data_IF_529825416370
#
_entry.id   IF_529825416370
#
_cell.length_a   1.000
_cell.length_b   1.000
_cell.length_c   1.000
_cell.angle_alpha   90.00
_cell.angle_beta   90.00
_cell.angle_gamma   90.00
#
_symmetry.space_group_name_H-M   'P 1'
#
loop_
_entity.id
_entity.type
_entity.pdbx_description
1 polymer ?
#
# COMPACT_ATOMS: atom_id res chain seq x y z
N UNK A 1 -7.76 -1.84 8.89
CA UNK A 1 -7.84 -2.69 7.91
C UNK A 1 -6.58 -1.97 6.90
N UNK A 2 -5.51 -2.24 6.87
CA UNK A 2 -4.54 -2.01 5.32
C UNK A 2 -4.60 -2.67 4.38
N UNK A 3 -4.28 -1.74 3.44
CA UNK A 3 -3.67 -2.08 2.00
C UNK A 3 -2.93 -1.36 1.53
N UNK A 4 -2.04 -2.44 1.26
CA UNK A 4 -0.56 -2.38 0.12
C UNK A 4 -0.72 -2.07 -0.66
N UNK A 5 -0.67 -0.59 -1.72
CA UNK A 5 -0.33 -0.51 -3.02
C UNK A 5 1.17 -0.31 -3.73
N UNK A 6 1.61 -1.23 -4.88
CA UNK A 6 2.68 -1.08 -5.64
C UNK A 6 2.39 -0.44 -7.46
N UNK A 7 1.94 -1.35 -7.77
CA UNK A 7 1.48 -1.10 -9.40
C UNK A 7 0.30 -1.06 -9.30
N UNK A 8 -0.89 -1.39 -8.65
CA UNK A 8 -1.87 -0.73 -8.93
C UNK A 8 -2.90 0.91 -7.98
N UNK A 9 -3.82 1.47 -8.56
CA UNK A 9 -3.95 2.52 -8.26
C UNK A 9 -4.94 2.23 -7.10
N UNK A 10 -4.73 2.95 -5.93
CA UNK A 10 -5.95 3.06 -5.27
C UNK A 10 -6.57 4.02 -5.11
N UNK A 11 -7.11 4.95 -5.51
CA UNK A 11 -8.85 5.58 -6.14
C UNK A 11 -9.30 4.87 -7.46
N UNK A 12 -8.67 3.66 -8.14
CA UNK A 12 -9.86 3.21 -8.69
C UNK A 12 -9.69 1.21 -8.18
N UNK A 13 -8.97 0.73 -7.65
CA UNK A 13 -9.04 -0.59 -6.67
C UNK A 13 -8.81 -0.53 -5.19
N UNK A 14 -9.15 0.63 -4.93
CA UNK A 14 -8.61 0.72 -2.88
C UNK A 14 -9.88 0.20 -2.28
N UNK A 15 -9.88 -0.43 -1.05
CA UNK A 15 -10.61 -1.09 0.09
C UNK A 15 -11.78 0.20 0.07
N UNK A 16 -13.11 -0.34 -0.30
CA UNK A 16 -14.34 0.93 0.30
C UNK A 16 -14.48 0.46 1.55
N UNK A 17 -14.42 1.58 2.78
CA UNK A 17 -14.75 1.42 4.16
C UNK A 17 -14.19 3.54 4.57
N UNK A 18 -14.72 3.52 5.48
CA UNK A 18 -13.99 4.58 6.44
C UNK A 18 -12.69 4.32 7.21
N UNK A 19 -12.78 3.16 7.14
CA UNK A 19 -11.77 2.68 8.25
C UNK A 19 -10.72 1.87 7.65
N UNK A 20 -10.01 2.50 6.13
CA UNK A 20 -9.19 1.52 5.79
C UNK A 20 -7.59 2.75 5.46
N UNK A 21 -6.61 2.04 5.75
CA UNK A 21 -5.37 2.71 5.67
C UNK A 21 -4.46 2.16 4.52
N UNK A 22 -4.32 2.75 3.27
CA UNK A 22 -3.58 2.49 2.15
C UNK A 22 -1.84 3.03 2.30
N UNK A 23 -1.58 2.50 2.26
CA UNK A 23 0.39 2.04 2.09
C UNK A 23 0.79 2.22 0.93
N UNK A 24 1.33 3.02 0.65
CA UNK A 24 1.98 3.22 -1.04
C UNK A 24 3.20 4.61 -1.18
N UNK A 25 4.50 3.95 -1.63
CA UNK A 25 5.67 4.49 -1.85
C UNK A 25 4.87 5.22 -3.56
N UNK A 26 5.39 6.43 -3.78
CA UNK A 26 5.49 7.12 -4.85
C UNK A 26 6.65 6.65 -5.60
N UNK A 27 6.53 5.90 -7.50
CA UNK A 27 8.27 5.71 -7.58
C UNK A 27 7.37 6.78 -9.43
N UNK A 28 8.63 6.63 -10.01
CA UNK A 28 8.11 6.80 -11.78
C UNK A 28 7.43 6.42 -12.25
N UNK A 29 7.62 5.15 -11.89
CA UNK A 29 6.58 3.97 -13.06
C UNK A 29 5.31 3.84 -12.24
N UNK A 30 4.94 4.36 -10.85
CA UNK A 30 3.38 3.82 -10.48
C UNK A 30 2.46 4.93 -10.53
N UNK A 31 1.06 4.61 -10.72
CA UNK A 31 0.83 3.44 -11.13
C UNK A 31 1.17 2.28 -12.50
N UNK A 32 1.53 1.82 -12.42
CA UNK A 32 1.57 1.46 -13.62
C UNK A 32 1.17 0.26 -14.49
N UNK A 33 -0.13 -0.36 -13.58
CA UNK A 33 -1.43 -1.33 -13.55
C UNK A 33 -0.54 -2.70 -14.50
N UNK A 34 0.98 -2.89 -14.90
CA UNK A 34 1.63 -4.04 -15.62
C UNK A 34 1.24 -5.42 -14.62
N UNK A 35 0.74 -6.42 -15.33
CA UNK A 35 0.62 -7.87 -14.39
C UNK A 35 2.51 -8.10 -14.73
N UNK A 36 3.24 -8.02 -15.40
CA UNK A 36 4.67 -8.13 -15.18
C UNK A 36 5.41 -6.79 -14.47
N UNK A 37 6.33 -6.63 -13.55
CA UNK A 37 7.03 -5.50 -13.78
C UNK A 37 8.13 -5.37 -14.44
N UNK A 38 8.66 -4.36 -15.05
CA UNK A 38 9.55 -4.32 -16.64
C UNK A 38 10.86 -4.03 -15.89
N UNK A 39 11.01 -3.76 -14.35
CA UNK A 39 11.74 -3.56 -13.39
C UNK A 39 11.82 -4.20 -12.04
N UNK A 40 12.51 -4.01 -10.67
CA UNK A 40 12.29 -4.65 -9.92
C UNK A 40 11.63 -4.93 -8.73
N UNK A 41 10.06 -4.52 -8.94
CA UNK A 41 9.14 -4.13 -8.10
C UNK A 41 9.46 -3.32 -6.77
N UNK A 42 10.51 -2.30 -6.89
CA UNK A 42 11.10 -1.08 -6.50
C UNK A 42 9.81 -0.40 -5.18
N UNK A 43 8.29 -0.46 -6.02
CA UNK A 43 6.93 0.21 -5.61
C UNK A 43 6.76 -0.06 -3.90
N UNK A 44 6.79 -1.88 -4.51
CA UNK A 44 6.69 -2.88 -2.95
C UNK A 44 7.67 -2.86 -1.94
N UNK A 45 9.21 -2.77 -2.37
CA UNK A 45 10.07 -3.05 -1.80
C UNK A 45 10.41 -1.91 -0.77
N UNK A 46 9.95 -0.63 -1.21
CA UNK A 46 10.16 0.46 -0.31
C UNK A 46 8.82 0.83 0.97
N UNK A 47 8.32 -0.50 0.60
CA UNK A 47 7.54 -0.09 2.20
C UNK A 47 8.23 -1.26 3.04
N UNK A 48 8.64 -0.79 4.08
CA UNK A 48 9.25 -1.48 5.09
C UNK A 48 7.92 -2.19 5.96
N UNK A 49 8.36 -3.39 7.06
CA UNK A 49 7.90 -4.43 7.23
C UNK A 49 7.76 -3.25 8.49
N UNK A 50 8.43 -2.33 9.18
CA UNK A 50 8.14 -1.94 10.50
C UNK A 50 6.95 -0.58 10.02
N UNK A 51 7.45 0.16 8.80
CA UNK A 51 5.72 0.88 9.05
C UNK A 51 4.30 0.26 8.79
N UNK A 52 4.31 -1.22 8.61
CA UNK A 52 3.48 -1.74 8.24
C UNK A 52 2.91 -2.22 9.34
N UNK A 53 4.04 -2.61 10.78
CA UNK A 53 3.29 -2.99 11.49
C UNK A 53 3.20 -1.39 12.39
N UNK A 54 3.56 -0.44 12.41
CA UNK A 54 3.25 0.45 13.23
C UNK A 54 1.78 1.14 13.03
N UNK A 55 1.41 1.00 11.84
CA UNK A 55 0.16 1.79 10.97
C UNK A 55 -0.57 0.60 11.88
N UNK A 56 -0.63 -0.80 11.61
CA UNK A 56 -1.28 -1.96 12.34
C UNK A 56 -1.77 -2.13 13.85
N UNK A 57 -0.87 -1.59 13.95
CA UNK A 57 -0.89 -1.43 15.90
C UNK A 57 -1.99 0.19 16.48
N UNK A 58 -1.56 1.10 15.26
CA UNK A 58 -2.35 2.37 15.19
C UNK A 58 -3.95 1.49 15.16
N UNK A 59 -4.16 0.97 14.13
CA UNK A 59 -5.13 0.69 14.02
C UNK A 59 -6.30 -0.18 14.82
N UNK A 60 -5.18 -0.87 15.31
CA UNK A 60 -5.43 -2.21 16.70
C UNK A 60 -5.96 -1.34 17.77
N UNK A 61 -5.06 -0.63 18.58
CA UNK A 61 -5.34 0.43 18.98
C UNK A 61 -6.60 1.42 19.72
N UNK A 62 -6.15 1.88 18.12
CA UNK A 62 -7.93 2.89 18.11
C UNK A 62 -9.54 1.68 18.25
N UNK A 63 -9.14 0.63 18.16
CA UNK A 63 -10.52 -0.34 18.12
C UNK A 63 -10.37 -1.09 19.53
N UNK A 64 -9.31 -0.92 20.23
CA UNK A 64 -9.28 -1.95 21.48
C UNK A 64 -10.12 -0.23 23.15
#
# INVERSE_FOLDING_TARGET
MIAIFGSTDPGKTGPLGNFCRVLRKPVACAPCLKTECPEDRRCMGLIPVEEVYEEAKIIWDAQS
#
